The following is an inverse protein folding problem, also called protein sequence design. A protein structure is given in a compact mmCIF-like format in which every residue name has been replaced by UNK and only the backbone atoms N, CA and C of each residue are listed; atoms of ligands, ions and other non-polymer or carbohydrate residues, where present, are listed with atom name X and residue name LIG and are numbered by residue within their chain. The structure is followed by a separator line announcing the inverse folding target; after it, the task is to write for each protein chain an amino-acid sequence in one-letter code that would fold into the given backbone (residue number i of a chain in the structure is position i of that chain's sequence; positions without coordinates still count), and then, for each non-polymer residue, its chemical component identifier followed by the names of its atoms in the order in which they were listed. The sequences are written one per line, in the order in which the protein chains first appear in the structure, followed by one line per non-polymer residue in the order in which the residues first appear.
data_IF_916044590114
#
_entry.id   IF_916044590114
#
_cell.length_a   1.000
_cell.length_b   1.000
_cell.length_c   1.000
_cell.angle_alpha   90.00
_cell.angle_beta   90.00
_cell.angle_gamma   90.00
#
_symmetry.space_group_name_H-M   'P 1'
#
loop_
_entity.id
_entity.type
_entity.pdbx_description
1 polymer ?
#
# COMPACT_ATOMS: atom_id res chain seq x y z
N UNK A 1 7.17 -10.47 -11.58
CA UNK A 1 6.62 -9.73 -11.49
C UNK A 1 6.87 -8.18 -11.28
N UNK A 2 6.36 -6.89 -11.99
CA UNK A 2 6.78 -5.64 -11.95
C UNK A 2 6.89 -5.37 -10.19
N UNK A 3 7.39 -4.53 -10.14
CA UNK A 3 7.59 -3.57 -8.78
C UNK A 3 6.59 -2.50 -8.92
N UNK A 4 6.06 -2.50 -7.88
CA UNK A 4 4.85 -1.77 -7.70
C UNK A 4 5.44 -0.35 -6.73
N UNK A 5 5.26 1.01 -7.61
CA UNK A 5 6.07 2.01 -7.36
C UNK A 5 4.66 2.57 -6.04
N UNK A 6 5.33 2.55 -4.67
CA UNK A 6 5.04 3.70 -3.85
C UNK A 6 4.01 5.04 -3.60
N UNK A 7 4.10 5.83 -5.02
CA UNK A 7 3.25 6.60 -5.71
C UNK A 7 1.89 6.12 -6.09
N UNK A 8 2.06 5.19 -6.91
CA UNK A 8 0.95 4.28 -7.56
C UNK A 8 0.03 4.06 -6.55
N UNK A 9 0.97 3.26 -5.34
CA UNK A 9 -0.14 3.10 -4.22
C UNK A 9 -1.06 4.16 -3.28
N UNK A 10 -0.09 5.86 -3.03
CA UNK A 10 -0.86 6.39 -2.38
C UNK A 10 -1.79 7.59 -3.32
N UNK A 11 -1.97 6.88 -4.42
CA UNK A 11 -2.75 7.57 -5.74
C UNK A 11 -4.16 6.65 -5.40
N UNK A 12 -4.10 5.33 -4.94
CA UNK A 12 -5.07 4.49 -4.58
C UNK A 12 -5.79 4.51 -3.65
N UNK A 13 -4.53 4.67 -2.34
CA UNK A 13 -5.32 4.80 -1.25
C UNK A 13 -5.92 6.53 -1.06
N UNK A 14 -5.50 7.52 -1.57
CA UNK A 14 -6.34 9.11 -2.11
C UNK A 14 -7.58 8.31 -2.49
N UNK A 15 -7.62 7.92 -3.33
CA UNK A 15 -9.12 7.94 -4.26
C UNK A 15 -10.20 7.21 -3.10
N UNK A 16 -9.56 6.66 -2.47
CA UNK A 16 -10.71 6.28 -1.55
C UNK A 16 -10.82 6.95 -0.11
N UNK A 17 -9.95 7.79 -0.08
CA UNK A 17 -9.99 8.70 1.13
C UNK A 17 -10.99 9.74 0.89
N UNK A 18 -10.71 10.51 -0.55
CA UNK A 18 -11.34 11.25 -1.58
C UNK A 18 -13.12 10.95 -1.88
N UNK A 19 -13.42 9.83 -2.34
CA UNK A 19 -15.05 9.08 -1.75
C UNK A 19 -15.07 9.14 -0.75
N UNK A 20 -14.78 8.56 0.61
CA UNK A 20 -14.83 8.74 2.03
C UNK A 20 -15.08 10.24 2.19
N UNK A 21 -14.44 11.26 2.00
CA UNK A 21 -14.82 12.31 2.46
C UNK A 21 -16.03 13.01 2.01
N UNK A 22 -16.30 12.90 0.52
CA UNK A 22 -17.67 12.87 -0.05
C UNK A 22 -18.77 12.75 0.32
N UNK A 23 -18.88 11.50 0.73
CA UNK A 23 -19.91 10.20 2.26
C UNK A 23 -20.07 11.30 3.25
N UNK A 24 -18.86 11.80 3.44
CA UNK A 24 -19.04 12.00 5.58
C UNK A 24 -18.87 14.08 5.32
N UNK A 25 -19.45 14.61 3.65
CA UNK A 25 -19.51 16.16 3.69
C UNK A 25 -18.28 16.46 4.25
N UNK A 26 -17.15 16.33 4.25
CA UNK A 26 -15.80 16.99 4.78
C UNK A 26 -14.86 17.23 2.84
N UNK A 27 -14.36 18.56 3.10
CA UNK A 27 -13.54 18.81 2.33
C UNK A 27 -11.72 18.29 2.70
N UNK A 28 -11.27 17.71 1.30
CA UNK A 28 -9.31 16.96 1.54
C UNK A 28 -8.60 17.39 0.91
N UNK A 29 -7.56 17.80 0.99
CA UNK A 29 -6.66 18.01 0.19
C UNK A 29 -5.49 16.64 0.26
N UNK A 30 -5.16 15.88 -0.79
CA UNK A 30 -4.13 15.21 -0.28
C UNK A 30 -2.42 15.59 -0.49
N UNK A 31 -1.78 15.42 0.21
CA UNK A 31 -0.02 15.44 -0.30
C UNK A 31 0.46 14.49 -0.04
N UNK A 32 1.63 14.09 -1.12
CA UNK A 32 1.95 12.51 -0.80
C UNK A 32 3.43 12.69 -1.46
N UNK A 33 3.90 12.35 -0.62
CA UNK A 33 5.87 12.24 -1.58
C UNK A 33 6.61 11.17 -0.91
N UNK A 34 6.37 10.04 -1.73
CA UNK A 34 6.97 8.38 -2.35
C UNK A 34 8.35 8.21 -2.39
N UNK A 35 8.87 9.31 -3.30
CA UNK A 35 9.80 9.39 -3.52
C UNK A 35 10.33 8.45 -4.71
N UNK A 36 11.34 7.76 -5.50
CA UNK A 36 11.16 6.74 -6.48
C UNK A 36 10.98 5.20 -6.17
N UNK A 37 11.05 4.93 -4.56
CA UNK A 37 10.80 3.84 -3.70
C UNK A 37 9.53 2.94 -4.70
N UNK A 38 10.13 1.86 -5.16
CA UNK A 38 9.98 0.45 -5.88
C UNK A 38 9.54 -0.07 -4.41
N UNK A 39 8.22 -0.86 -4.38
CA UNK A 39 7.55 -2.19 -3.41
C UNK A 39 7.91 -3.22 -3.63
N UNK A 40 8.48 -4.04 -2.97
CA UNK A 40 8.46 -5.35 -2.97
C UNK A 40 7.21 -5.92 -3.16
N UNK A 41 6.72 -6.82 -3.58
CA UNK A 41 5.43 -7.62 -3.91
C UNK A 41 4.69 -8.35 -3.20
N UNK A 42 5.41 -8.50 -1.62
CA UNK A 42 5.42 -9.36 -0.31
C UNK A 42 5.00 -7.97 0.66
N UNK A 43 5.00 -7.03 0.33
CA UNK A 43 4.61 -5.75 1.13
C UNK A 43 3.63 -4.84 0.28
N UNK A 44 3.04 -4.67 -0.62
CA UNK A 44 1.61 -4.40 -1.22
C UNK A 44 0.96 -3.94 -0.34
N UNK A 45 0.31 -5.77 -0.20
CA UNK A 45 -1.23 -5.46 0.67
C UNK A 45 -0.95 -4.87 1.86
N UNK A 46 0.04 -5.20 2.94
CA UNK A 46 0.24 -4.77 4.04
C UNK A 46 0.03 -3.63 4.26
N UNK A 47 0.90 -2.81 3.67
CA UNK A 47 0.85 -0.86 3.48
C UNK A 47 0.05 -0.49 2.87
N UNK A 48 -0.85 -1.31 1.62
CA UNK A 48 -2.21 -0.56 1.29
C UNK A 48 -3.31 -0.93 1.99
N UNK A 49 -3.37 -1.85 2.91
CA UNK A 49 -4.08 -2.04 4.28
C UNK A 49 -3.84 -1.07 5.36
N UNK A 50 -2.18 -0.82 5.61
CA UNK A 50 -2.58 -0.16 7.07
C UNK A 50 -3.14 1.28 6.49
N UNK A 51 -2.13 1.99 5.17
CA UNK A 51 -2.33 3.27 4.74
C UNK A 51 -3.70 3.57 4.65
N UNK A 52 -4.73 2.37 4.02
CA UNK A 52 -5.98 2.59 3.72
C UNK A 52 -6.79 2.96 5.33
N UNK A 53 -6.42 1.82 5.96
CA UNK A 53 -6.80 2.40 7.22
C UNK A 53 -6.64 3.92 8.36
N UNK A 54 -5.27 4.03 7.95
CA UNK A 54 -5.20 5.13 8.78
C UNK A 54 -5.81 6.58 7.44
N UNK A 55 -5.40 6.61 6.84
CA UNK A 55 -6.48 7.47 5.87
C UNK A 55 -7.81 8.04 5.96
N UNK A 56 -8.35 6.78 6.11
CA UNK A 56 -10.02 6.63 6.23
C UNK A 56 -10.39 7.04 7.78
N UNK A 57 -9.32 7.14 8.92
CA UNK A 57 -9.93 7.46 10.00
C UNK A 57 -8.90 9.04 10.33
N UNK A 58 -8.09 9.29 9.69
CA UNK A 58 -8.11 10.47 9.27
C UNK A 58 -8.99 11.10 8.66
N UNK A 59 -9.59 10.92 7.58
CA UNK A 59 -11.15 11.37 7.27
C UNK A 59 -12.20 11.29 7.92
N UNK A 60 -12.54 10.23 8.40
CA UNK A 60 -14.11 10.02 9.40
C UNK A 60 -13.72 10.62 10.62
N UNK A 61 -12.88 10.28 11.46
CA UNK A 61 -12.80 10.80 12.79
C UNK A 61 -11.57 12.20 13.06
N UNK A 62 -10.86 12.17 12.24
CA UNK A 62 -9.43 13.36 12.43
C UNK A 62 -10.10 14.66 11.83
N UNK A 63 -10.44 14.72 10.61
CA UNK A 63 -10.65 15.91 10.13
C UNK A 63 -12.15 16.16 10.50
N UNK A 64 -12.30 17.64 10.60
CA UNK A 64 -13.35 18.35 11.26
C UNK A 64 -13.84 18.56 10.14
N UNK A 65 -15.88 19.06 10.00
CA UNK A 65 -16.26 19.58 9.34
C UNK A 65 -15.79 20.45 8.69
N UNK A 66 -16.06 21.51 6.94
CA UNK A 66 -16.03 23.21 7.21
C UNK A 66 -16.78 23.75 7.83
N UNK A 67 -17.78 23.70 8.55
CA UNK A 67 -18.11 24.11 8.90
C UNK A 67 -17.55 24.56 10.75
N UNK A 68 -17.00 22.99 11.30
CA UNK A 68 -16.33 23.31 12.29
C UNK A 68 -14.85 24.03 12.31
N UNK A 69 -14.27 23.78 10.89
CA UNK A 69 -13.07 24.36 11.16
C UNK A 69 -13.30 25.95 10.58
N UNK A 70 -14.37 26.24 9.95
CA UNK A 70 -14.31 27.66 10.44
C UNK A 70 -14.60 28.42 11.46
N UNK A 71 -15.09 27.83 12.30
CA UNK A 71 -15.13 28.21 13.82
C UNK A 71 -14.16 28.25 14.47
N UNK A 72 -12.88 27.06 13.98
CA UNK A 72 -11.92 26.78 14.65
C UNK A 72 -10.90 27.83 13.98
N UNK A 73 -11.43 28.42 13.17
CA UNK A 73 -10.12 29.33 12.31
C UNK A 73 -9.35 28.77 11.21
N UNK A 74 -9.79 27.46 11.30
CA UNK A 74 -8.75 26.82 10.14
C UNK A 74 -9.70 27.13 8.99
N UNK A 75 -8.65 26.32 7.56
CA UNK A 75 -8.87 26.63 6.26
C UNK A 75 -10.16 25.61 5.89
N UNK A 76 -11.03 25.56 5.29
CA UNK A 76 -12.04 25.10 5.27
C UNK A 76 -11.69 23.72 4.30
N UNK A 77 -10.85 23.33 3.96
CA UNK A 77 -10.13 21.92 3.36
C UNK A 77 -9.18 21.61 4.35
N UNK A 78 -9.40 20.54 4.65
CA UNK A 78 -8.85 19.89 5.95
C UNK A 78 -7.45 18.97 4.66
N UNK A 79 -6.07 18.84 5.20
CA UNK A 79 -4.92 18.54 4.86
C UNK A 79 -4.75 16.97 5.13
N UNK A 80 -4.09 16.03 4.56
CA UNK A 80 -3.77 14.92 4.78
C UNK A 80 -2.15 14.61 4.00
N UNK A 81 -1.07 14.37 4.91
CA UNK A 81 0.29 14.00 4.52
C UNK A 81 0.75 12.64 4.03
N UNK A 82 0.89 11.61 3.30
CA UNK A 82 1.50 10.40 3.10
C UNK A 82 3.05 10.83 2.66
N UNK A 83 3.90 11.16 3.90
CA UNK A 83 5.32 11.19 3.31
C UNK A 83 5.71 9.65 3.70
N UNK A 84 6.80 9.09 2.63
CA UNK A 84 7.75 7.92 2.82
C UNK A 84 9.45 8.35 2.86
N UNK A 85 10.23 7.18 2.80
CA UNK A 85 11.53 7.49 2.60
C UNK A 85 12.13 5.90 3.19
N UNK A 86 13.07 5.94 2.41
CA UNK A 86 13.73 4.24 3.16
C UNK A 86 15.02 4.65 3.80
N UNK A 87 15.65 4.34 4.51
CA UNK A 87 16.67 4.32 5.62
C UNK A 87 17.35 3.11 6.22
N UNK A 88 18.08 2.56 5.87
CA UNK A 88 19.10 1.32 5.73
C UNK A 88 18.01 -0.36 5.72
N UNK A 89 17.58 -0.15 4.45
CA UNK A 89 16.57 -1.00 3.68
C UNK A 89 15.19 -1.52 4.68
N UNK A 90 15.15 -0.13 5.25
CA UNK A 90 13.38 0.00 6.14
C UNK A 90 12.59 1.06 5.62
N UNK A 91 11.69 0.72 5.31
CA UNK A 91 10.52 2.06 4.83
C UNK A 91 9.64 2.48 6.45
N UNK A 92 10.34 4.04 5.72
CA UNK A 92 9.63 4.70 7.05
C UNK A 92 8.57 5.67 6.14
N UNK A 93 7.12 5.59 6.39
CA UNK A 93 6.03 6.29 6.45
C UNK A 93 5.27 7.14 7.65
N UNK A 94 5.28 8.10 7.33
CA UNK A 94 4.20 9.20 8.18
C UNK A 94 2.94 9.38 7.05
N UNK A 95 1.83 9.00 7.81
CA UNK A 95 0.47 9.57 7.96
C UNK A 95 0.16 10.86 8.90
N UNK A 96 0.29 12.12 8.32
CA UNK A 96 0.18 12.96 8.92
C UNK A 96 -1.67 14.28 8.49
N UNK A 97 -2.77 14.23 9.89
CA UNK A 97 -4.09 15.19 9.08
C UNK A 97 -3.91 16.46 9.85
N UNK A 98 -3.95 17.44 9.47
CA UNK A 98 -4.18 18.39 9.88
C UNK A 98 -5.53 18.73 11.06
N UNK A 99 -6.37 17.72 11.61
CA UNK A 99 -7.21 17.39 11.78
C UNK A 99 -7.75 18.30 13.40
N UNK A 100 -8.76 17.62 14.17
CA UNK A 100 -8.83 17.92 15.87
C UNK A 100 -7.76 17.16 16.81
N UNK A 101 -7.25 16.16 16.07
CA UNK A 101 -6.13 15.30 16.94
C UNK A 101 -7.17 14.16 18.09
N UNK A 102 -6.17 13.91 18.67
CA UNK A 102 -7.05 13.10 19.47
C UNK A 102 -6.78 13.47 21.03
N UNK A 103 -8.28 13.36 21.53
CA UNK A 103 -8.39 13.63 23.60
C UNK A 103 -7.81 12.72 23.91
N UNK A 104 -6.74 12.46 24.60
CA UNK A 104 -6.01 11.49 25.64
C UNK A 104 -6.65 11.75 26.84
N UNK A 105 -7.46 12.44 27.40
CA UNK A 105 -8.29 12.34 28.05
C UNK A 105 -9.50 11.15 27.86
N UNK A 106 -10.20 11.00 26.68
CA UNK A 106 -11.10 10.51 26.66
C UNK A 106 -10.21 8.83 25.93
N UNK A 107 -9.53 8.59 25.61
CA UNK A 107 -8.73 7.59 25.52
C UNK A 107 -8.73 6.81 26.69
N UNK A 108 -7.76 7.57 27.33
CA UNK A 108 -7.87 7.13 28.98
C UNK A 108 -8.81 6.50 29.61
N UNK A 109 -10.06 7.30 29.78
CA UNK A 109 -11.23 7.09 30.31
C UNK A 109 -11.79 6.03 29.34
N UNK A 110 -11.89 5.37 28.39
CA UNK A 110 -11.85 4.14 27.88
C UNK A 110 -10.74 3.22 28.18
N UNK A 111 -9.83 3.33 28.44
CA UNK A 111 -8.85 2.54 28.69
C UNK A 111 -9.09 1.49 30.17
N UNK A 112 -9.77 3.07 31.00
CA UNK A 112 -10.24 2.05 31.77
C UNK A 112 -11.18 1.60 31.93
N UNK A 113 -12.48 1.67 31.33
CA UNK A 113 -13.57 0.79 30.75
C UNK A 113 -13.08 0.07 30.57
N UNK A 114 -12.11 -0.40 29.71
CA UNK A 114 -11.81 -1.60 28.75
C UNK A 114 -10.89 -2.27 29.78
N UNK A 115 -10.16 -2.13 31.21
CA UNK A 115 -9.62 -2.22 31.91
C UNK A 115 -8.36 -2.78 31.66
N UNK A 116 -7.83 -2.12 30.82
CA UNK A 116 -6.34 -1.67 30.25
C UNK A 116 -5.75 -1.02 31.10
N UNK A 117 -6.13 -0.48 32.23
CA UNK A 117 -5.86 0.70 33.12
C UNK A 117 -6.59 0.27 34.63
N UNK A 118 -6.13 0.15 35.12
CA UNK A 118 -6.05 0.10 36.68
C UNK A 118 -7.14 1.40 37.11
N UNK A 119 -6.88 2.27 36.71
CA UNK A 119 -7.20 3.78 37.22
C UNK A 119 -7.04 4.83 36.61
N UNK A 120 -7.84 5.37 36.25
CA UNK A 120 -7.79 6.97 35.21
C UNK A 120 -6.77 7.82 35.75
N UNK A 121 -6.13 7.53 37.04
CA UNK A 121 -5.32 8.50 37.72
C UNK A 121 -3.90 8.06 37.84
N UNK A 122 -3.62 6.81 36.59
CA UNK A 122 -2.28 5.78 36.54
C UNK A 122 -1.57 7.29 35.95
N UNK A 123 -0.54 6.88 35.86
CA UNK A 123 0.42 8.20 35.41
C UNK A 123 1.29 7.67 33.95
N UNK A 124 0.52 7.84 33.52
CA UNK A 124 0.96 6.94 31.84
C UNK A 124 1.10 8.42 31.15
N UNK A 125 1.93 8.36 30.26
CA UNK A 125 2.21 9.55 29.60
C UNK A 125 1.19 9.76 28.58
N UNK A 126 1.09 10.73 27.03
CA UNK A 126 -0.04 10.49 26.27
C UNK A 126 0.74 9.67 25.64
N UNK A 127 2.05 9.53 24.87
CA UNK A 127 2.13 8.81 24.16
C UNK A 127 1.77 7.45 24.55
N UNK A 128 2.10 6.75 25.82
CA UNK A 128 1.59 5.41 26.00
C UNK A 128 0.09 5.26 26.11
N UNK A 129 -0.57 6.17 26.13
CA UNK A 129 -2.05 6.41 26.41
C UNK A 129 -2.27 5.76 24.75
N UNK A 130 -1.67 7.20 24.04
CA UNK A 130 -1.77 6.70 22.37
C UNK A 130 -1.67 5.69 22.19
N UNK A 131 -0.74 4.83 22.43
CA UNK A 131 -0.28 3.22 22.27
C UNK A 131 -1.61 2.34 22.32
N UNK A 132 -2.48 2.65 23.62
CA UNK A 132 -3.57 1.62 23.86
C UNK A 132 -4.36 1.68 22.71
N UNK A 133 -4.31 2.35 21.89
CA UNK A 133 -5.44 2.34 19.89
C UNK A 133 -5.13 1.15 19.58
N UNK A 134 -4.25 0.73 19.43
CA UNK A 134 -3.78 -0.20 18.94
C UNK A 134 -4.05 -1.57 19.47
N UNK A 135 -4.50 -1.15 20.72
CA UNK A 135 -4.74 -2.82 21.82
C UNK A 135 -6.21 -3.21 20.85
N UNK A 136 -6.20 -4.68 20.82
CA UNK A 136 -7.56 -5.71 19.91
C UNK A 136 -8.90 -5.07 21.04
N UNK A 137 -8.97 -4.51 22.29
CA UNK A 137 -10.09 -4.33 22.99
C UNK A 137 -10.52 -2.72 22.33
N UNK A 138 -9.61 -1.67 21.89
CA UNK A 138 -9.86 -0.70 21.76
C UNK A 138 -11.01 -0.61 19.90
N UNK A 139 -12.27 -0.89 20.08
CA UNK A 139 -13.08 -1.37 19.67
C UNK A 139 -14.10 -0.01 19.80
N UNK A 140 -14.40 0.26 17.79
CA UNK A 140 -15.14 1.66 17.74
C UNK A 140 -16.20 0.91 17.90
N UNK A 141 -17.61 1.76 18.86
CA UNK A 141 -19.07 1.55 18.79
C UNK A 141 -19.60 1.75 17.54
N UNK A 142 -20.14 0.13 17.56
CA UNK A 142 -20.67 0.25 16.26
C UNK A 142 -21.72 1.19 15.56
N UNK A 143 -22.48 2.47 16.85
CA UNK A 143 -23.28 3.72 16.21
C UNK A 143 -22.44 4.60 15.55
N UNK A 144 -21.11 4.66 16.03
CA UNK A 144 -19.90 5.49 15.38
C UNK A 144 -20.29 5.36 13.70
N UNK A 145 -19.98 4.50 13.72
CA UNK A 145 -19.28 3.84 12.10
C UNK A 145 -20.53 3.70 11.31
N UNK A 146 -21.31 4.36 11.50
CA UNK A 146 -22.73 3.64 10.64
C UNK A 146 -23.03 5.06 9.84
N UNK A 147 -22.50 6.52 9.95
CA UNK A 147 -22.45 7.72 9.20
C UNK A 147 -21.89 7.37 8.22
N UNK A 148 -20.57 6.91 8.50
CA UNK A 148 -19.79 7.23 6.74
C UNK A 148 -18.96 5.42 6.09
N UNK A 149 -19.28 4.64 7.41
CA UNK A 149 -19.14 3.16 7.16
C UNK A 149 -17.03 3.07 7.42
N UNK A 150 -17.27 4.27 8.21
CA UNK A 150 -15.48 4.41 8.34
C UNK A 150 -14.66 3.60 9.49
N UNK A 151 -15.55 2.58 10.44
CA UNK A 151 -15.03 2.03 11.56
C UNK A 151 -14.32 1.14 11.34
N UNK A 152 -12.54 1.32 10.92
CA UNK A 152 -11.99 0.21 10.86
C UNK A 152 -11.22 0.51 12.08
N UNK A 153 -11.28 -0.60 13.27
CA UNK A 153 -10.40 0.01 14.23
C UNK A 153 -8.62 0.29 14.37
N UNK A 154 -8.03 0.70 14.41
CA UNK A 154 -6.73 0.70 14.37
C UNK A 154 -6.36 -0.38 15.20
N UNK A 155 -6.72 -1.17 15.93
CA UNK A 155 -6.57 -2.60 16.29
C UNK A 155 -6.08 -3.52 14.86
N UNK A 156 -5.16 -3.99 15.05
CA UNK A 156 -4.94 -5.33 14.79
C UNK A 156 -3.42 -4.54 13.26
N UNK A 157 -3.84 -3.10 13.56
CA UNK A 157 -2.33 -2.70 12.67
C UNK A 157 -1.48 -2.87 13.03
N UNK A 158 -0.43 -3.01 14.14
CA UNK A 158 0.11 -3.61 15.38
C UNK A 158 0.59 -4.69 15.19
N UNK A 159 -0.63 -5.46 15.42
CA UNK A 159 0.04 -7.18 14.65
C UNK A 159 0.45 -7.21 13.58
N UNK A 160 -0.26 -6.59 12.76
CA UNK A 160 0.12 -7.05 11.27
C UNK A 160 1.67 -6.26 11.06
N UNK A 161 2.08 -5.41 11.42
CA UNK A 161 3.22 -4.80 11.25
C UNK A 161 4.60 -5.56 11.94
N UNK A 162 4.33 -5.86 13.15
CA UNK A 162 5.10 -6.95 14.10
C UNK A 162 5.40 -7.83 13.66
N UNK A 163 4.14 -8.58 13.23
CA UNK A 163 4.67 -9.81 12.21
C UNK A 163 5.16 -10.02 11.64
N UNK A 164 5.66 -8.75 10.68
CA UNK A 164 6.68 -8.77 9.76
C UNK A 164 8.15 -7.85 10.00
N UNK A 165 8.43 -7.74 11.24
CA UNK A 165 9.34 -6.92 11.71
C UNK A 165 9.11 -5.22 12.20
N UNK A 166 8.26 -5.06 11.21
CA UNK A 166 7.59 -3.58 11.33
C UNK A 166 7.37 -2.92 12.99
N UNK A 167 6.67 -1.81 12.93
CA UNK A 167 6.28 -1.30 14.06
C UNK A 167 5.51 0.17 13.48
N UNK A 168 4.55 0.45 14.30
CA UNK A 168 3.70 1.57 14.25
C UNK A 168 3.78 2.27 15.50
N UNK A 169 4.06 4.04 15.59
CA UNK A 169 3.81 4.60 16.77
C UNK A 169 2.73 5.82 16.37
N UNK A 170 2.30 6.52 17.21
CA UNK A 170 1.44 7.51 16.87
C UNK A 170 1.42 9.14 17.62
N UNK A 171 1.89 10.24 17.05
CA UNK A 171 1.78 11.20 17.43
C UNK A 171 0.56 12.30 17.55
N UNK A 172 -0.08 13.06 18.51
CA UNK A 172 -1.17 13.95 18.26
C UNK A 172 -1.45 14.93 18.81
N UNK A 173 -1.82 16.27 18.76
CA UNK A 173 -2.25 17.25 19.38
C UNK A 173 -3.40 17.81 19.40
N UNK A 174 -4.20 17.42 20.31
CA UNK A 174 -5.68 18.31 20.16
C UNK A 174 -5.64 19.52 19.47
N UNK A 175 -6.48 19.77 18.44
CA UNK A 175 -6.25 21.18 17.69
C UNK A 175 -5.45 21.09 16.58
N UNK A 176 -4.31 19.85 16.39
CA UNK A 176 -3.57 20.54 15.43
C UNK A 176 -3.41 19.43 14.67
N UNK A 177 -3.93 17.80 14.71
CA UNK A 177 -3.94 16.89 14.29
C UNK A 177 -3.39 15.55 14.70
N UNK A 178 -3.61 14.65 13.89
CA UNK A 178 -2.20 13.75 14.48
C UNK A 178 -1.46 13.12 13.19
N UNK A 179 -0.21 12.60 13.54
CA UNK A 179 0.31 12.21 12.86
C UNK A 179 1.00 10.14 13.10
N UNK A 180 0.98 9.22 12.07
CA UNK A 180 1.15 7.90 12.30
C UNK A 180 2.14 7.50 11.70
N UNK A 181 3.04 7.29 11.97
CA UNK A 181 4.75 6.82 11.69
C UNK A 181 4.94 5.41 12.10
N UNK A 182 4.85 4.71 10.54
CA UNK A 182 5.29 3.02 10.33
C UNK A 182 6.58 2.73 9.97
N UNK A 183 7.31 1.21 10.39
CA UNK A 183 8.43 1.18 9.82
C UNK A 183 7.93 -0.09 9.22
N UNK A 184 8.68 -0.90 8.27
CA UNK A 184 8.56 -1.31 7.94
C UNK A 184 9.85 -2.23 7.03
N UNK A 185 10.69 -3.26 7.60
CA UNK A 185 11.69 -3.98 7.26
C UNK A 185 11.40 -4.58 5.84
N UNK A 186 12.36 -4.82 5.15
CA UNK A 186 12.65 -5.31 3.51
C UNK A 186 11.31 -4.95 2.90
N UNK A 187 10.71 -4.07 2.97
CA UNK A 187 9.48 -3.75 2.07
C UNK A 187 10.03 -2.85 0.72
N UNK A 188 11.38 -2.64 0.56
CA UNK A 188 11.74 -1.91 -0.64
C UNK A 188 12.67 -2.63 -1.91
N UNK A 189 11.77 -2.93 -3.01
CA UNK A 189 12.15 -3.23 -3.90
C UNK A 189 13.58 -3.01 -4.52
N UNK A 190 14.38 -3.79 -4.87
CA UNK A 190 16.14 -2.79 -5.04
C UNK A 190 15.66 -2.47 -6.49
N UNK A 191 16.17 -1.19 -6.83
CA UNK A 191 15.82 -0.30 -7.95
C UNK A 191 16.46 -1.48 -9.21
N UNK A 192 15.73 -1.30 -9.93
CA UNK A 192 15.72 -2.01 -11.59
C UNK A 192 17.20 -2.08 -11.76
N UNK A 193 17.85 -3.62 -11.91
CA UNK A 193 19.16 -2.74 -12.44
C UNK A 193 19.00 -1.65 -14.03
N UNK A 194 19.58 -0.87 -14.13
CA UNK A 194 19.49 -0.14 -15.88
C UNK A 194 19.46 -1.28 -17.00
N UNK A 195 18.75 -0.97 -17.80
CA UNK A 195 17.80 -1.83 -18.84
C UNK A 195 19.36 -2.29 -19.35
N UNK A 196 19.98 -3.25 -19.28
CA UNK A 196 21.17 -3.94 -19.97
C UNK A 196 20.57 -4.53 -21.31
N UNK A 197 19.93 -3.43 -22.25
CA UNK A 197 20.12 -3.47 -23.49
C UNK A 197 21.25 -4.68 -24.09
N UNK A 198 21.00 -5.76 -23.79
CA UNK A 198 22.24 -6.73 -24.35
C UNK A 198 22.16 -6.79 -26.16
N UNK A 199 22.92 -5.45 -26.14
CA UNK A 199 23.78 -5.27 -27.87
C UNK A 199 24.19 -6.56 -28.12
N UNK A 200 23.28 -7.82 -28.73
CA UNK A 200 23.81 -8.64 -29.76
C UNK A 200 24.97 -8.35 -30.78
N UNK A 201 26.08 -7.80 -29.59
CA UNK A 201 27.91 -7.81 -30.53
C UNK A 201 28.04 -9.30 -31.02
N UNK A 202 28.11 -9.92 -32.03
CA UNK A 202 28.70 -10.24 -32.97
C UNK A 202 30.02 -10.89 -33.11
N UNK A 203 30.32 -12.15 -33.73
CA UNK A 203 31.22 -12.46 -34.63
C UNK A 203 30.99 -13.74 -35.09
N UNK A 204 31.30 -13.86 -36.46
CA UNK A 204 31.15 -14.84 -37.10
C UNK A 204 32.74 -16.02 -36.98
N UNK A 205 32.25 -16.98 -36.79
CA UNK A 205 33.72 -18.32 -37.22
C UNK A 205 32.67 -19.41 -37.64
N UNK A 206 33.13 -19.42 -38.87
CA UNK A 206 32.89 -20.77 -39.79
C UNK A 206 33.56 -21.66 -39.37
N UNK A 207 33.12 -22.91 -38.49
CA UNK A 207 33.46 -24.30 -38.36
C UNK A 207 32.75 -25.46 -38.97
N UNK A 208 32.41 -25.76 -40.43
CA UNK A 208 31.96 -26.76 -40.97
C UNK A 208 32.87 -27.93 -39.97
N UNK A 209 31.91 -28.07 -39.15
CA UNK A 209 31.17 -29.82 -38.41
C UNK A 209 30.95 -30.56 -39.26
N UNK A 210 31.33 -31.52 -39.61
CA UNK A 210 31.05 -33.23 -40.33
C UNK A 210 29.89 -33.34 -39.46
N UNK A 211 29.08 -34.43 -40.16
CA UNK A 211 27.85 -34.73 -39.59
C UNK A 211 28.22 -35.84 -38.66
N UNK A 212 27.87 -36.18 -37.09
CA UNK A 212 28.15 -37.34 -36.68
C UNK A 212 28.04 -38.88 -36.90
N UNK A 213 28.88 -39.23 -36.90
CA UNK A 213 29.59 -40.66 -37.33
C UNK A 213 27.91 -41.65 -37.04
N UNK A 214 26.87 -41.26 -36.52
CA UNK A 214 26.22 -42.25 -35.87
C UNK A 214 24.82 -41.94 -36.85
N UNK A 215 24.35 -40.98 -37.84
CA UNK A 215 23.85 -40.95 -38.71
C UNK A 215 24.18 -41.59 -40.06
N UNK A 216 25.15 -42.57 -40.39
CA UNK A 216 25.41 -43.62 -41.34
C UNK A 216 24.77 -44.88 -40.85
N UNK A 217 23.89 -45.44 -42.25
CA UNK A 217 23.84 -47.00 -42.64
C UNK A 217 22.61 -47.62 -41.28
N UNK A 218 21.67 -48.37 -41.88
CA UNK A 218 21.64 -48.87 -43.36
C UNK A 218 19.86 -48.80 -43.02
N UNK A 219 19.01 -48.94 -44.01
CA UNK A 219 17.41 -49.90 -44.48
C UNK A 219 16.99 -50.79 -43.48
N UNK A 220 16.04 -50.19 -43.77
CA UNK A 220 14.79 -50.85 -43.99
C UNK A 220 13.64 -50.34 -43.22
N UNK A 221 12.34 -50.11 -43.65
CA UNK A 221 11.12 -50.84 -43.43
C UNK A 221 10.49 -48.95 -44.23
N UNK A 222 8.97 -49.64 -45.01
CA UNK A 222 7.99 -48.56 -44.96
C UNK A 222 8.07 -47.81 -46.09
N UNK A 223 7.33 -48.10 -47.87
CA UNK A 223 7.19 -48.13 -49.06
C UNK A 223 6.33 -46.80 -48.89
N UNK A 224 7.13 -46.16 -49.80
CA UNK A 224 5.66 -44.86 -50.44
C UNK A 224 4.56 -45.43 -51.01
N UNK A 225 3.35 -45.04 -51.32
CA UNK A 225 3.32 -44.69 -53.02
C UNK A 225 2.73 -42.78 -53.07
N UNK A 226 3.60 -42.69 -53.51
CA UNK A 226 2.72 -40.94 -54.76
C UNK A 226 2.20 -41.55 -55.75
N UNK A 227 1.95 -40.68 -56.75
CA UNK A 227 0.70 -39.36 -56.37
C UNK A 227 0.04 -39.26 -57.84
N UNK A 228 -1.14 -38.56 -57.18
CA UNK A 228 -2.24 -37.99 -58.32
C UNK A 228 -2.46 -36.78 -58.35
N UNK A 229 -1.93 -36.43 -59.71
CA UNK A 229 -2.32 -35.04 -60.42
C UNK A 229 -3.82 -35.19 -60.51
N UNK A 230 -4.91 -33.98 -60.09
CA UNK A 230 -5.42 -33.56 -61.24
C UNK A 230 -6.31 -31.90 -61.13
N UNK A 231 -6.36 -31.48 -62.34
CA UNK A 231 -6.42 -30.16 -62.50
C UNK A 231 -7.81 -28.90 -62.18
N UNK A 232 -7.37 -27.51 -62.13
CA UNK A 232 -8.15 -26.69 -62.38
C UNK A 232 -9.68 -26.68 -62.18
N UNK A 233 -10.50 -25.64 -61.49
CA UNK A 233 -11.20 -25.00 -62.89
C UNK A 233 -11.71 -23.74 -61.04
N UNK A 234 -11.74 -22.57 -60.88
CA UNK A 234 -11.63 -21.52 -61.20
C UNK A 234 -12.67 -20.69 -61.08
N UNK A 235 -12.60 -19.55 -60.46
CA UNK A 235 -12.80 -18.42 -60.61
C UNK A 235 -12.96 -17.38 -59.51
N UNK A 236 -12.10 -15.83 -60.46
CA UNK A 236 -11.78 -14.48 -59.43
C UNK A 236 -13.00 -13.84 -59.01
N UNK A 237 -12.85 -13.16 -58.13
CA UNK A 237 -12.65 -11.39 -57.42
C UNK A 237 -14.16 -10.75 -58.66
N UNK A 238 -14.87 -10.55 -57.66
CA UNK A 238 -15.24 -8.81 -57.40
C UNK A 238 -15.11 -8.34 -56.05
#
# INVERSE_FOLDING_TARGET
MAAKSLTNLFALVQNAGACLAERCDKQVEFRSDGGELQIQPSAVETIASVLLRLVCNCVGYGLESCVQRQQLGKPDSGTIWMIAHAENDVLHLDVTDDGCGIATADVRMLACQLGLIEHPEHGLSDAELLSLLFDSRFEIPATAAVRCGCGLPLAGIHDLLTATGGNISVASLRGMGTTFCFTLPRAIAPSAPPDVSCEPDYEQSTRQTAMPRWWQTDSELFTEPGPHLFRRTGQAID
#
